data_IF_212597713758
#
_entry.id   IF_212597713758
#
_cell.length_a   1.000
_cell.length_b   1.000
_cell.length_c   1.000
_cell.angle_alpha   90.00
_cell.angle_beta   90.00
_cell.angle_gamma   90.00
#
_symmetry.space_group_name_H-M   'P 1'
#
loop_
_entity.id
_entity.type
_entity.pdbx_description
1 polymer ?
#
# COMPACT_ATOMS: atom_id res chain seq x y z
N UNK A 1 6.03 -20.53 -30.23
CA UNK A 1 6.15 -19.36 -29.98
C UNK A 1 5.30 -18.37 -29.15
N UNK A 2 4.68 -18.51 -28.20
CA UNK A 2 3.71 -17.73 -27.65
C UNK A 2 3.86 -15.97 -27.78
N UNK A 3 3.42 -15.58 -28.90
CA UNK A 3 3.37 -14.14 -28.78
C UNK A 3 3.04 -13.48 -27.77
N UNK A 4 4.11 -13.10 -26.57
CA UNK A 4 3.31 -12.17 -25.19
C UNK A 4 2.96 -11.26 -26.21
N UNK A 5 1.62 -10.54 -25.03
CA UNK A 5 1.12 -9.32 -25.44
C UNK A 5 1.96 -8.11 -25.10
N UNK A 6 2.49 -6.91 -25.82
CA UNK A 6 3.34 -6.13 -26.07
C UNK A 6 3.40 -5.32 -24.36
N UNK A 7 2.15 -5.16 -23.90
CA UNK A 7 1.91 -4.57 -22.91
C UNK A 7 2.42 -5.49 -21.63
N UNK A 8 2.26 -6.70 -21.70
CA UNK A 8 2.99 -7.25 -20.33
C UNK A 8 4.32 -6.88 -19.55
N UNK A 9 4.75 -6.74 -19.99
CA UNK A 9 6.14 -5.68 -19.61
C UNK A 9 5.68 -3.93 -18.68
N UNK A 10 5.07 -4.04 -19.45
CA UNK A 10 4.65 -2.40 -18.51
C UNK A 10 3.54 -2.75 -17.45
N UNK A 11 2.82 -4.14 -17.45
CA UNK A 11 1.97 -4.52 -16.82
C UNK A 11 2.45 -4.98 -15.31
N UNK A 12 4.02 -5.51 -15.96
CA UNK A 12 4.67 -6.42 -15.00
C UNK A 12 5.06 -5.41 -14.24
N UNK A 13 5.99 -4.29 -14.60
CA UNK A 13 6.55 -3.20 -14.25
C UNK A 13 5.79 -2.07 -13.27
N UNK A 14 4.71 -2.15 -13.36
CA UNK A 14 3.49 -1.81 -12.27
C UNK A 14 3.10 -2.26 -11.78
N UNK A 15 3.20 -3.68 -11.76
CA UNK A 15 2.85 -4.15 -10.74
C UNK A 15 3.76 -4.32 -9.23
N UNK A 16 5.60 -4.34 -10.03
CA UNK A 16 6.76 -4.54 -9.18
C UNK A 16 6.77 -3.09 -8.62
N UNK A 17 6.32 -2.23 -8.83
CA UNK A 17 6.08 -1.08 -8.17
C UNK A 17 4.81 -1.00 -7.56
N UNK A 18 3.55 -0.82 -7.76
CA UNK A 18 2.74 -1.66 -6.22
C UNK A 18 3.73 -2.04 -5.25
N UNK A 19 4.28 -2.98 -4.79
CA UNK A 19 4.78 -4.17 -4.82
C UNK A 19 6.09 -3.34 -3.72
N UNK A 20 6.68 -2.15 -4.40
CA UNK A 20 7.75 -1.69 -3.63
C UNK A 20 7.08 -0.43 -3.11
N UNK A 21 5.73 0.28 -3.24
CA UNK A 21 5.08 1.17 -2.42
C UNK A 21 4.56 -0.26 -0.85
N UNK A 22 3.94 -0.91 -1.37
CA UNK A 22 3.89 -1.87 -0.54
C UNK A 22 4.79 -1.80 1.10
N UNK A 23 5.85 -2.21 0.70
CA UNK A 23 7.02 -2.29 1.41
C UNK A 23 7.61 -1.34 2.26
N UNK A 24 7.40 -0.11 1.35
CA UNK A 24 7.90 1.21 1.97
C UNK A 24 7.16 1.68 3.01
N UNK A 25 5.66 1.27 2.19
CA UNK A 25 4.56 1.92 3.52
C UNK A 25 4.73 1.09 4.91
N UNK A 26 4.95 -0.45 5.05
CA UNK A 26 5.69 -1.11 6.19
C UNK A 26 6.30 -1.08 6.62
N UNK A 27 7.32 -0.38 5.97
CA UNK A 27 8.65 0.36 6.72
C UNK A 27 8.49 1.22 7.19
N UNK A 28 7.77 2.56 6.69
CA UNK A 28 7.67 3.64 6.87
C UNK A 28 6.58 3.34 8.84
N UNK A 29 5.49 2.31 8.50
CA UNK A 29 4.78 2.19 9.81
C UNK A 29 5.97 1.43 10.57
N UNK A 30 6.84 1.19 10.47
CA UNK A 30 7.49 -0.19 11.67
C UNK A 30 8.22 1.37 12.19
N UNK A 31 9.36 2.21 11.46
CA UNK A 31 9.72 3.37 11.98
C UNK A 31 8.85 4.55 13.01
N UNK A 32 7.90 4.50 12.11
CA UNK A 32 6.92 5.29 13.16
C UNK A 32 6.58 4.80 14.78
N UNK A 33 6.52 3.35 14.98
CA UNK A 33 6.20 3.00 16.19
C UNK A 33 7.85 2.80 16.93
N UNK A 34 9.14 2.77 16.21
CA UNK A 34 10.36 3.12 16.93
C UNK A 34 10.44 4.44 17.63
N UNK A 35 9.83 5.06 17.09
CA UNK A 35 9.79 6.68 17.24
C UNK A 35 8.94 6.78 18.42
N UNK A 36 7.62 6.44 18.56
CA UNK A 36 6.77 6.40 19.70
C UNK A 36 7.20 5.25 20.69
N UNK A 37 8.01 4.20 21.09
CA UNK A 37 8.64 4.08 22.24
C UNK A 37 9.81 4.64 22.62
N UNK A 38 10.44 5.66 21.95
CA UNK A 38 11.69 6.61 22.56
C UNK A 38 11.19 7.14 23.41
N UNK A 39 9.50 7.50 23.02
CA UNK A 39 9.06 8.43 24.23
C UNK A 39 9.20 7.84 25.51
N UNK A 40 9.99 7.03 26.36
CA UNK A 40 9.77 6.45 27.27
C UNK A 40 9.48 7.45 28.70
N UNK A 41 8.16 8.21 28.78
CA UNK A 41 7.53 9.05 30.11
C UNK A 41 6.65 9.91 30.05
N UNK A 42 6.02 10.06 30.67
CA UNK A 42 4.75 10.87 31.17
C UNK A 42 3.50 10.57 31.90
N UNK A 43 2.32 11.58 31.64
CA UNK A 43 1.19 11.30 32.61
C UNK A 43 0.42 10.39 32.21
N UNK A 44 -0.80 9.58 33.09
CA UNK A 44 -1.38 9.12 32.47
C UNK A 44 -2.10 9.28 30.98
N UNK A 45 -2.22 10.34 30.48
CA UNK A 45 -2.79 10.50 29.35
C UNK A 45 -1.98 10.55 28.47
N UNK A 46 -0.36 10.34 28.39
CA UNK A 46 0.76 10.22 27.71
C UNK A 46 0.88 8.84 27.01
N UNK A 47 0.28 8.21 28.16
CA UNK A 47 0.16 6.44 28.45
C UNK A 47 -0.97 5.99 27.88
N UNK A 48 -2.04 6.57 27.74
CA UNK A 48 -3.10 6.43 26.89
C UNK A 48 -3.24 6.76 25.20
N UNK A 49 -2.86 8.32 25.40
CA UNK A 49 -2.79 8.33 23.76
C UNK A 49 -1.89 7.56 23.01
N UNK A 50 -0.68 6.67 23.44
CA UNK A 50 0.33 6.25 22.95
C UNK A 50 -0.48 4.22 22.86
N UNK A 51 -1.20 3.85 23.39
CA UNK A 51 -1.78 2.41 23.36
C UNK A 51 -2.78 2.80 22.24
N UNK A 52 -3.38 3.91 22.20
CA UNK A 52 -4.22 4.27 21.48
C UNK A 52 -3.43 4.42 19.89
N UNK A 53 -2.56 4.78 19.62
CA UNK A 53 -1.65 4.96 18.83
C UNK A 53 -1.17 3.92 18.19
N UNK A 54 -0.72 3.08 19.33
CA UNK A 54 0.31 1.65 19.01
C UNK A 54 -0.97 0.66 18.49
N UNK A 55 -2.46 1.00 18.76
CA UNK A 55 -3.33 0.02 18.17
C UNK A 55 -3.76 0.68 16.89
N UNK A 56 -3.78 1.61 16.67
CA UNK A 56 -3.92 1.80 15.16
C UNK A 56 -3.03 1.52 14.11
N UNK A 57 -1.45 1.39 14.90
CA UNK A 57 -0.04 1.12 13.94
C UNK A 57 -0.42 -0.32 13.73
N UNK A 58 -0.67 -1.00 14.86
CA UNK A 58 -1.07 -2.36 14.43
C UNK A 58 -1.82 -2.71 13.68
N UNK A 59 -3.16 -2.56 13.79
CA UNK A 59 -4.18 -2.38 12.82
C UNK A 59 -3.99 -1.79 10.98
N UNK A 60 -3.33 -1.07 11.04
CA UNK A 60 -2.53 -0.85 9.71
C UNK A 60 -1.27 -1.28 9.44
N UNK A 61 -0.14 -2.15 10.35
CA UNK A 61 0.04 -2.95 9.65
C UNK A 61 -0.38 -4.54 9.06
N UNK A 62 -1.49 -4.95 10.41
CA UNK A 62 -2.25 -5.79 10.01
C UNK A 62 -3.10 -6.00 8.03
N UNK A 63 -3.36 -4.64 7.85
CA UNK A 63 -4.39 -4.48 6.59
C UNK A 63 -3.30 -4.69 5.44
N UNK A 64 -1.79 -4.35 6.02
CA UNK A 64 -0.56 -4.41 4.72
C UNK A 64 -0.25 -5.60 4.75
N UNK A 65 -0.26 -6.52 5.18
CA UNK A 65 0.03 -7.73 5.58
C UNK A 65 -0.85 -8.35 4.39
N UNK A 66 -0.89 -8.89 3.38
CA UNK A 66 -1.34 -9.65 2.14
C UNK A 66 -1.02 -11.18 2.45
N UNK A 67 -0.17 -11.23 3.37
CA UNK A 67 0.29 -12.80 2.80
C UNK A 67 0.54 -13.46 1.63
N UNK A 68 -0.26 -14.68 0.74
CA UNK A 68 -0.45 -15.22 -0.37
C UNK A 68 -0.94 -14.30 -1.28
N UNK A 69 -2.04 -13.19 -0.76
CA UNK A 69 -2.87 -12.65 -1.62
C UNK A 69 -2.46 -11.73 -2.53
N UNK A 70 -3.01 -11.99 -3.72
CA UNK A 70 -2.75 -10.71 -4.59
C UNK A 70 -3.14 -9.53 -4.56
N UNK A 71 -2.46 -8.21 -4.62
CA UNK A 71 -2.15 -7.03 -4.48
C UNK A 71 -3.22 -6.30 -5.89
N UNK A 72 -2.90 -6.39 -6.83
CA UNK A 72 -3.71 -5.81 -7.77
C UNK A 72 -4.26 -7.05 -8.58
N UNK A 73 -5.60 -6.66 -9.28
CA UNK A 73 -6.37 -7.98 -9.63
C UNK A 73 -6.75 -7.37 -11.20
N UNK A 74 -6.33 -6.50 -11.53
CA UNK A 74 -6.23 -5.81 -13.15
C UNK A 74 -6.43 -4.58 -13.06
N UNK A 75 -6.65 -4.04 -14.77
CA UNK A 75 -6.48 -2.49 -15.53
C UNK A 75 -8.21 -2.82 -15.78
N UNK A 76 -8.37 -1.55 -15.81
CA UNK A 76 -9.73 -0.98 -16.71
C UNK A 76 -9.47 0.65 -17.26
N UNK A 77 -9.66 0.54 -18.49
CA UNK A 77 -9.37 1.26 -19.19
C UNK A 77 -10.65 2.05 -19.65
N UNK A 78 -11.04 3.57 -18.77
CA UNK A 78 -11.87 4.20 -19.20
C UNK A 78 -11.75 5.28 -20.59
N UNK A 79 -12.73 5.74 -21.67
CA UNK A 79 -12.85 6.77 -22.66
C UNK A 79 -13.33 8.07 -21.47
N UNK A 80 -12.08 8.94 -21.57
CA UNK A 80 -11.71 10.41 -21.02
C UNK A 80 -13.14 11.37 -21.06
N UNK A 81 -13.38 12.52 -21.08
CA UNK A 81 -14.59 13.25 -21.12
C UNK A 81 -13.72 13.96 -22.61
N UNK A 82 -12.58 13.71 -23.03
CA UNK A 82 -11.57 14.62 -23.89
C UNK A 82 -11.95 13.45 -25.25
N UNK A 83 -12.39 13.98 -25.95
CA UNK A 83 -12.16 12.80 -27.43
C UNK A 83 -10.99 12.44 -27.43
N UNK A 84 -10.45 11.02 -27.92
CA UNK A 84 -9.04 10.33 -27.51
C UNK A 84 -8.21 10.64 -27.03
N UNK A 85 -8.75 10.62 -25.40
CA UNK A 85 -8.10 10.21 -24.36
C UNK A 85 -8.89 8.99 -23.51
N UNK A 86 -7.73 7.99 -23.57
CA UNK A 86 -8.17 6.29 -22.47
C UNK A 86 -7.27 7.05 -20.86
N UNK A 87 -7.91 6.92 -20.17
CA UNK A 87 -7.63 6.75 -18.33
C UNK A 87 -7.50 5.50 -18.12
N UNK A 88 -6.68 5.13 -17.40
CA UNK A 88 -6.17 3.49 -17.37
C UNK A 88 -6.48 3.58 -15.69
N UNK A 89 -7.08 2.66 -14.85
CA UNK A 89 -6.88 2.36 -13.77
C UNK A 89 -6.93 0.79 -13.30
N UNK A 90 -5.36 0.76 -12.27
CA UNK A 90 -5.36 -0.52 -11.88
C UNK A 90 -6.10 -0.63 -10.40
N UNK A 91 -7.11 -1.91 -10.26
CA UNK A 91 -7.85 -2.10 -9.13
C UNK A 91 -7.24 -3.07 -8.63
N UNK A 92 -7.10 -2.82 -6.80
CA UNK A 92 -6.18 -3.53 -6.05
C UNK A 92 -6.62 -4.15 -4.88
N UNK A 93 -6.30 -4.63 -3.97
CA UNK A 93 -7.13 -4.94 -2.68
C UNK A 93 -6.96 -3.94 -1.80
N UNK A 94 -5.89 -3.12 -1.66
CA UNK A 94 -5.61 -1.87 -1.16
C UNK A 94 -5.91 -0.39 -1.93
N UNK A 95 -6.03 0.42 -1.25
CA UNK A 95 -6.62 1.97 -1.73
C UNK A 95 -6.16 2.62 -0.59
#
# INVERSE_FOLDING_TARGET
MTQQHPDLADEQAYIDHAYECLEQSRSDAWKLRDLSEATLGGTFQARYERDVFDEALVNRLTRLDLGDAALVFGRIDRLAESPDEVESFHIGRLA
#
